data_IF_402241887902
#
_entry.id   IF_402241887902
#
_cell.length_a   1.000
_cell.length_b   1.000
_cell.length_c   1.000
_cell.angle_alpha   90.00
_cell.angle_beta   90.00
_cell.angle_gamma   90.00
#
_symmetry.space_group_name_H-M   'P 1'
#
loop_
_entity.id
_entity.type
_entity.pdbx_description
1 polymer ?
#
# COMPACT_ATOMS: atom_id res chain seq x y z
N UNK A 1 4.69 25.91 2.36
CA UNK A 1 4.37 24.96 0.92
C UNK A 1 6.13 24.61 1.19
N UNK A 2 5.68 23.13 1.73
CA UNK A 2 7.07 22.64 2.23
C UNK A 2 8.07 21.75 1.06
N UNK A 3 9.13 22.34 0.56
CA UNK A 3 10.16 21.48 -0.22
C UNK A 3 11.16 20.74 0.43
N UNK A 4 11.20 20.64 2.07
CA UNK A 4 12.14 20.21 2.56
C UNK A 4 11.81 18.92 2.65
N UNK A 5 10.24 18.52 2.73
CA UNK A 5 9.73 16.71 2.95
C UNK A 5 10.14 15.89 2.20
N UNK A 6 9.91 16.22 1.08
CA UNK A 6 10.73 16.01 -0.36
C UNK A 6 12.30 15.29 -0.57
N UNK A 7 12.87 16.63 -0.41
CA UNK A 7 14.00 15.83 0.03
C UNK A 7 14.57 15.12 0.85
N UNK A 8 14.14 14.62 1.99
CA UNK A 8 14.02 13.47 2.43
C UNK A 8 13.77 12.33 2.50
N UNK A 9 12.71 12.25 2.00
CA UNK A 9 12.44 10.93 1.24
C UNK A 9 13.50 10.28 0.12
N UNK A 10 13.74 11.51 -0.86
CA UNK A 10 14.57 10.84 -1.34
C UNK A 10 15.83 10.11 -1.12
N UNK A 11 16.50 10.78 -0.03
CA UNK A 11 17.65 10.73 0.71
C UNK A 11 17.38 9.31 1.23
N UNK A 12 16.71 9.11 2.00
CA UNK A 12 15.62 7.57 2.54
C UNK A 12 15.88 6.72 1.64
N UNK A 13 15.25 6.91 0.25
CA UNK A 13 15.43 5.82 -0.91
C UNK A 13 16.15 5.19 -1.73
N UNK A 14 17.27 6.15 -1.64
CA UNK A 14 18.67 5.97 -1.67
C UNK A 14 19.12 5.37 -0.43
N UNK A 15 19.21 4.80 0.51
CA UNK A 15 20.07 3.92 1.50
C UNK A 15 19.33 2.92 1.69
N UNK A 16 17.79 2.70 1.06
CA UNK A 16 17.12 1.27 0.93
C UNK A 16 18.12 -0.08 -0.24
N UNK A 17 18.64 -0.79 0.16
CA UNK A 17 19.17 -1.96 -0.68
C UNK A 17 18.45 -2.20 -1.62
N UNK A 18 19.47 -2.27 -3.31
CA UNK A 18 18.72 -2.08 -4.37
C UNK A 18 17.40 -3.51 -4.28
N UNK A 19 17.78 -4.54 -3.41
CA UNK A 19 17.59 -5.96 -3.69
C UNK A 19 16.03 -5.48 -2.86
N UNK A 20 15.65 -4.71 -1.98
CA UNK A 20 14.59 -4.59 -1.36
C UNK A 20 13.75 -3.37 -2.22
N UNK A 21 14.28 -2.61 -2.90
CA UNK A 21 13.60 -1.74 -4.17
C UNK A 21 12.59 -2.63 -4.82
N UNK A 22 13.71 -3.63 -5.78
CA UNK A 22 13.54 -4.78 -6.44
C UNK A 22 12.33 -5.70 -6.12
N UNK A 23 12.55 -5.92 -4.96
CA UNK A 23 11.56 -6.81 -3.99
C UNK A 23 10.10 -6.21 -4.19
N UNK A 24 9.84 -4.98 -3.74
CA UNK A 24 9.12 -3.83 -3.20
C UNK A 24 8.16 -3.83 -4.78
N UNK A 25 8.99 -3.91 -5.50
CA UNK A 25 8.22 -3.57 -6.86
C UNK A 25 7.19 -4.82 -7.39
N UNK A 26 8.05 -6.04 -7.54
CA UNK A 26 7.79 -7.52 -7.69
C UNK A 26 6.43 -7.42 -6.89
N UNK A 27 6.95 -7.78 -5.51
CA UNK A 27 5.57 -7.69 -4.61
C UNK A 27 4.62 -7.08 -4.95
N UNK A 28 4.54 -5.62 -5.59
CA UNK A 28 3.19 -4.62 -6.14
C UNK A 28 2.67 -5.94 -7.43
N UNK A 29 3.89 -5.82 -8.26
CA UNK A 29 2.79 -6.72 -9.19
C UNK A 29 2.36 -7.86 -8.94
N UNK A 30 3.09 -8.97 -8.06
CA UNK A 30 1.77 -10.00 -7.34
C UNK A 30 0.78 -9.71 -7.27
N UNK A 31 0.41 -8.44 -6.28
CA UNK A 31 -0.47 -8.13 -5.55
C UNK A 31 -1.90 -7.58 -6.28
N UNK A 32 -1.01 -6.69 -7.61
CA UNK A 32 -2.10 -6.86 -8.71
C UNK A 32 -2.51 -7.84 -9.56
N UNK A 33 -1.63 -8.84 -9.85
CA UNK A 33 -2.24 -9.96 -10.28
C UNK A 33 -3.37 -11.05 -9.47
N UNK A 34 -2.81 -11.02 -8.51
CA UNK A 34 -3.64 -11.80 -7.48
C UNK A 34 -5.23 -11.33 -7.18
N UNK A 35 -4.72 -9.49 -6.66
CA UNK A 35 -6.21 -8.74 -6.51
C UNK A 35 -7.00 -8.84 -7.91
N UNK A 36 -7.05 -9.34 -8.98
CA UNK A 36 -7.71 -9.86 -9.78
C UNK A 36 -8.98 -10.46 -10.11
N UNK A 37 -8.63 -11.52 -8.89
CA UNK A 37 -9.62 -12.91 -8.82
C UNK A 37 -9.71 -12.96 -7.56
N UNK A 38 -11.04 -13.64 -6.93
CA UNK A 38 -11.37 -13.95 -5.78
C UNK A 38 -10.60 -14.85 -4.91
N UNK A 39 -9.96 -16.10 -5.97
CA UNK A 39 -9.05 -17.01 -5.16
C UNK A 39 -8.02 -15.94 -4.81
N UNK A 40 -7.39 -15.02 -5.69
CA UNK A 40 -5.99 -14.65 -5.35
C UNK A 40 -6.06 -13.39 -4.41
N UNK A 41 -7.15 -12.28 -4.51
CA UNK A 41 -7.79 -11.88 -2.83
C UNK A 41 -7.96 -12.48 -1.98
N UNK A 42 -8.20 -14.05 -1.69
CA UNK A 42 -8.35 -14.66 -0.68
C UNK A 42 -6.72 -15.09 -0.46
N UNK A 43 -5.53 -15.57 -0.87
CA UNK A 43 -4.33 -15.23 -0.61
C UNK A 43 -4.21 -14.26 -0.17
N UNK A 44 -3.87 -13.28 -1.07
CA UNK A 44 -3.68 -11.97 0.02
C UNK A 44 -4.20 -11.59 1.07
N UNK A 45 -5.19 -11.73 1.15
CA UNK A 45 -5.51 -11.90 2.92
C UNK A 45 -5.13 -12.68 4.05
N UNK A 46 -4.73 -14.07 3.48
CA UNK A 46 -4.23 -15.12 3.95
C UNK A 46 -2.67 -14.52 4.22
N UNK A 47 -1.53 -14.08 3.61
CA UNK A 47 -0.52 -13.64 3.78
C UNK A 47 0.00 -12.66 4.26
N UNK A 48 -1.20 -11.48 4.21
CA UNK A 48 -0.79 -10.39 4.86
C UNK A 48 -1.86 -10.26 6.19
N UNK A 49 -2.25 -11.21 6.79
CA UNK A 49 -3.21 -11.30 8.03
C UNK A 49 -4.04 -10.59 8.03
N UNK A 50 -4.92 -9.90 6.80
CA UNK A 50 -5.60 -8.85 6.78
C UNK A 50 -6.70 -9.20 7.72
N UNK A 51 -7.56 -8.35 8.27
CA UNK A 51 -8.57 -8.13 8.89
C UNK A 51 -9.60 -8.88 8.31
N UNK A 52 -10.35 -9.27 8.09
CA UNK A 52 -11.97 -9.63 7.66
C UNK A 52 -12.41 -8.55 6.59
N UNK A 53 -12.62 -8.46 5.67
CA UNK A 53 -12.89 -6.91 5.20
C UNK A 53 -14.19 -6.85 5.87
N UNK A 54 -14.08 -5.89 6.31
CA UNK A 54 -15.00 -4.79 7.77
C UNK A 54 -15.78 -4.43 6.31
N UNK A 55 -17.09 -4.02 6.89
CA UNK A 55 -18.19 -3.63 5.79
C UNK A 55 -17.43 -1.92 5.98
N UNK A 56 -16.34 -1.55 5.35
CA UNK A 56 -15.78 -0.29 4.79
C UNK A 56 -17.02 0.46 4.25
N UNK A 57 -18.06 0.88 5.00
CA UNK A 57 -19.13 1.83 4.20
C UNK A 57 -18.27 3.05 3.98
N UNK A 58 -17.94 3.40 2.94
CA UNK A 58 -17.10 3.96 2.47
C UNK A 58 -18.34 5.88 2.61
N UNK A 59 -18.39 6.24 4.14
CA UNK A 59 -19.21 7.13 3.83
C UNK A 59 -18.13 8.49 4.12
N UNK A 60 -17.43 8.86 3.37
CA UNK A 60 -16.73 10.01 2.54
C UNK A 60 -17.97 11.03 3.61
N UNK A 61 -17.94 10.95 4.68
CA UNK A 61 -18.35 12.57 5.23
C UNK A 61 -17.45 13.39 5.85
N UNK A 62 -16.29 14.33 4.86
CA UNK A 62 -15.87 14.88 5.42
C UNK A 62 -16.94 16.25 6.04
N UNK A 63 -17.71 15.70 7.16
CA UNK A 63 -18.17 16.88 7.54
C UNK A 63 -17.33 17.73 8.59
N UNK A 64 -16.41 18.77 8.08
CA UNK A 64 -15.76 19.69 8.69
C UNK A 64 -17.07 20.74 8.76
N UNK A 65 -17.93 20.50 10.36
CA UNK A 65 -18.95 21.90 10.67
C UNK A 65 -18.27 22.59 11.87
N UNK A 66 -17.95 24.02 11.29
CA UNK A 66 -17.71 24.63 12.63
C UNK A 66 -18.73 24.92 13.14
#
# INVERSE_FOLDING_TARGET
>A
MQPAEKSNVLQAARQVPDACAGNLRNAWKQLKEWGSNDAGRGQIKEAMQLCPAANLSSDDEASHTT
#
